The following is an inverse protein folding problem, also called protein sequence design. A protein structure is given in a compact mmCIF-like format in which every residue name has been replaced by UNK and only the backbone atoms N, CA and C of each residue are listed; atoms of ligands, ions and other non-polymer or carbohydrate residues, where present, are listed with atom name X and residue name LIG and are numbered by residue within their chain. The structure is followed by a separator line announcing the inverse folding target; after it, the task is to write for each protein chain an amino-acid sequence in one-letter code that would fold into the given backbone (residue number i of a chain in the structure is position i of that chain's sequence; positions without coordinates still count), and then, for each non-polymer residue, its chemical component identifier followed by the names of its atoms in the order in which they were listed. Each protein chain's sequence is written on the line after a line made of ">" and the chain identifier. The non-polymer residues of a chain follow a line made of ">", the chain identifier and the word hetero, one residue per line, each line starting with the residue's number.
data_IF_162496702616
#
_entry.id   IF_162496702616
#
_cell.length_a   1.000
_cell.length_b   1.000
_cell.length_c   1.000
_cell.angle_alpha   90.00
_cell.angle_beta   90.00
_cell.angle_gamma   90.00
#
_symmetry.space_group_name_H-M   'P 1'
#
loop_
_entity.id
_entity.type
_entity.pdbx_description
1 polymer ?
#
# COMPACT_ATOMS: atom_id res chain seq x y z
N UNK A 1 -9.54 -13.48 26.17
CA UNK A 1 -8.68 -13.30 24.68
C UNK A 1 -7.81 -11.71 24.63
N UNK A 2 -6.68 -12.25 24.26
CA UNK A 2 -5.63 -11.09 24.46
C UNK A 2 -5.95 -9.90 23.31
N UNK A 3 -6.59 -9.24 23.18
CA UNK A 3 -6.21 -7.89 22.02
C UNK A 3 -5.09 -7.65 21.50
N UNK A 4 -4.10 -7.91 20.23
CA UNK A 4 -3.34 -7.67 19.63
C UNK A 4 -3.51 -5.99 19.25
N UNK A 5 -2.38 -5.12 20.28
CA UNK A 5 -2.36 -3.88 20.76
C UNK A 5 -1.14 -3.75 19.13
N UNK A 6 -1.88 -3.02 18.11
CA UNK A 6 -0.96 -2.44 17.46
C UNK A 6 -0.02 -1.20 17.14
N UNK A 7 1.19 -2.07 17.49
CA UNK A 7 2.20 -0.89 18.22
C UNK A 7 2.33 0.33 17.34
N UNK A 8 1.41 0.99 16.84
CA UNK A 8 1.89 2.46 16.29
C UNK A 8 2.46 2.27 14.63
N UNK A 9 1.82 1.29 13.98
CA UNK A 9 1.28 1.27 12.28
C UNK A 9 0.02 1.65 12.08
N UNK A 10 -0.36 2.75 11.81
CA UNK A 10 -2.06 2.99 11.38
C UNK A 10 -1.93 2.61 10.05
N UNK A 11 -3.05 1.86 9.92
CA UNK A 11 -3.66 1.37 8.51
C UNK A 11 -3.28 2.39 7.49
N UNK A 12 -3.45 3.72 7.79
CA UNK A 12 -3.42 4.81 6.68
C UNK A 12 -1.85 4.91 5.84
N UNK A 13 -1.04 4.76 7.05
CA UNK A 13 0.46 4.73 6.40
C UNK A 13 1.06 3.49 5.60
N UNK A 14 -0.23 2.79 5.42
CA UNK A 14 0.52 1.76 4.10
C UNK A 14 -0.63 2.60 2.64
N UNK A 15 -1.56 3.03 2.72
CA UNK A 15 -1.27 3.52 1.35
C UNK A 15 -0.33 4.79 1.44
N UNK A 16 -0.01 5.68 2.59
CA UNK A 16 1.43 6.91 1.89
C UNK A 16 2.38 5.98 1.56
N UNK A 17 3.06 4.77 1.89
CA UNK A 17 3.76 3.91 1.65
C UNK A 17 3.99 3.86 0.09
N UNK A 18 3.30 2.61 0.14
CA UNK A 18 2.53 2.21 -1.72
C UNK A 18 2.61 3.66 -2.73
N UNK A 19 2.06 4.79 -2.29
CA UNK A 19 2.36 6.21 -3.04
C UNK A 19 3.61 6.54 -3.52
N UNK A 20 4.22 6.63 -2.04
CA UNK A 20 5.71 6.90 -2.38
C UNK A 20 6.48 6.07 -3.27
N UNK A 21 6.77 4.90 -3.42
CA UNK A 21 6.61 3.17 -4.23
C UNK A 21 6.92 3.83 -5.49
N UNK A 22 4.71 4.02 -5.53
CA UNK A 22 4.71 4.29 -7.69
C UNK A 22 4.81 5.21 -7.43
N UNK A 23 5.61 6.57 -6.75
CA UNK A 23 6.45 7.83 -7.47
C UNK A 23 7.42 7.89 -7.47
N UNK A 24 8.19 6.70 -7.14
CA UNK A 24 9.81 6.49 -7.26
C UNK A 24 9.94 5.85 -8.79
N UNK A 25 9.18 4.97 -9.44
CA UNK A 25 8.90 5.01 -11.34
C UNK A 25 9.76 4.13 -11.10
N UNK A 26 11.27 3.55 -10.72
CA UNK A 26 11.08 2.08 -10.53
C UNK A 26 11.86 1.07 -8.92
N UNK A 27 11.01 -0.10 -9.66
CA UNK A 27 11.61 -1.20 -8.60
C UNK A 27 13.37 -0.64 -8.16
N UNK A 28 13.63 -0.67 -6.91
CA UNK A 28 15.10 -1.20 -6.38
C UNK A 28 15.58 -2.64 -7.09
N UNK A 29 16.88 -2.72 -7.35
CA UNK A 29 17.28 -4.00 -7.48
C UNK A 29 17.21 -4.85 -6.51
N UNK A 30 17.31 -4.34 -5.45
CA UNK A 30 17.03 -5.31 -4.33
C UNK A 30 15.28 -5.55 -3.84
N UNK A 31 14.31 -4.97 -4.77
CA UNK A 31 13.24 -5.22 -4.24
C UNK A 31 12.68 -6.64 -3.79
N UNK A 32 13.56 -7.48 -3.63
CA UNK A 32 12.58 -8.77 -2.97
C UNK A 32 11.70 -8.54 -2.11
N UNK A 33 10.86 -8.84 -1.69
CA UNK A 33 8.95 -8.83 -0.99
C UNK A 33 8.84 -6.86 -1.12
N UNK A 34 8.70 -6.50 -2.51
CA UNK A 34 8.09 -5.52 -2.54
C UNK A 34 6.60 -5.90 -2.92
N UNK A 35 6.41 -6.83 -3.49
CA UNK A 35 4.48 -7.11 -3.85
C UNK A 35 4.26 -7.39 -2.58
N UNK A 36 5.14 -7.95 -1.21
CA UNK A 36 3.83 -7.59 0.53
C UNK A 36 3.38 -6.09 0.55
N UNK A 37 4.08 -5.37 -0.09
CA UNK A 37 3.16 -4.05 0.29
C UNK A 37 1.86 -3.63 -0.53
N UNK A 38 1.52 -4.32 -1.63
CA UNK A 38 0.35 -4.22 -2.13
C UNK A 38 -0.63 -5.29 -1.47
N UNK A 39 -0.31 -6.52 -1.31
CA UNK A 39 -0.89 -7.41 -0.61
C UNK A 39 -1.03 -7.12 0.88
N UNK A 40 -0.45 -6.66 1.80
CA UNK A 40 -1.08 -6.20 2.92
C UNK A 40 -1.77 -4.58 2.57
N UNK A 41 -1.43 -3.92 1.91
CA UNK A 41 -2.83 -2.98 1.59
C UNK A 41 -4.19 -3.78 0.85
N UNK A 42 -4.02 -4.84 0.24
CA UNK A 42 -5.57 -4.85 -0.14
C UNK A 42 -6.19 -5.79 1.56
N UNK A 43 -4.93 -6.66 1.72
CA UNK A 43 -5.90 -7.47 3.20
C UNK A 43 -5.85 -6.40 4.36
N UNK A 44 -5.37 -5.47 4.48
CA UNK A 44 -5.97 -4.14 5.28
C UNK A 44 -6.96 -3.40 4.90
N UNK A 45 -7.20 -2.83 3.76
CA UNK A 45 -8.46 -2.86 2.81
C UNK A 45 -9.62 -3.64 3.03
N UNK A 46 -9.47 -4.53 2.98
CA UNK A 46 -10.51 -5.99 3.17
C UNK A 46 -10.99 -6.07 4.94
N UNK A 47 -10.01 -5.81 5.81
CA UNK A 47 -9.95 -5.84 7.16
C UNK A 47 -10.89 -4.87 7.50
N UNK A 48 -12.29 -4.87 8.73
CA UNK A 48 -12.66 -4.05 9.06
C UNK A 48 -12.25 -2.21 9.83
N UNK A 49 -10.91 -2.89 10.33
CA UNK A 49 -10.10 -1.93 10.36
C UNK A 49 -9.67 -0.92 9.92
N UNK A 50 -9.14 -1.70 8.51
CA UNK A 50 -8.84 -0.85 7.28
C UNK A 50 -9.99 -0.09 6.73
N UNK A 51 -10.77 -0.78 6.46
CA UNK A 51 -12.20 0.22 5.74
C UNK A 51 -12.58 1.29 6.24
N UNK A 52 -12.79 1.29 8.12
CA UNK A 52 -13.01 2.15 9.02
C UNK A 52 -11.98 3.83 9.19
N UNK A 53 -10.82 3.22 8.40
CA UNK A 53 -9.58 4.30 8.46
C UNK A 53 -9.62 4.96 7.27
N UNK A 54 -10.10 4.06 5.92
CA UNK A 54 -10.18 5.08 4.73
C UNK A 54 -11.03 5.55 5.19
N UNK A 55 -12.43 5.63 5.68
CA UNK A 55 -13.48 6.44 6.14
C UNK A 55 -12.88 7.54 6.71
N UNK A 56 -11.71 7.64 7.64
CA UNK A 56 -11.55 8.68 8.55
C UNK A 56 -10.08 9.23 7.86
N UNK A 57 -10.75 10.34 7.05
CA UNK A 57 -10.39 11.02 5.94
C UNK A 57 -8.97 12.34 7.06
N UNK A 58 -9.42 12.43 8.06
CA UNK A 58 -9.06 13.52 8.75
C UNK A 58 -7.51 12.69 9.39
N UNK A 59 -7.88 11.32 10.06
CA UNK A 59 -6.76 10.14 10.48
C UNK A 59 -5.44 10.17 9.33
N UNK A 60 -5.72 10.16 8.67
CA UNK A 60 -5.00 10.01 7.10
C UNK A 60 -4.55 10.92 6.62
N UNK A 61 -4.81 11.81 6.66
CA UNK A 61 -4.38 13.34 6.46
C UNK A 61 -3.44 13.57 7.54
N UNK A 62 -3.31 13.33 8.81
CA UNK A 62 -2.60 13.57 10.10
C UNK A 62 -1.43 12.24 9.90
N UNK A 63 -1.79 11.27 9.38
CA UNK A 63 -0.58 10.40 9.32
C UNK A 63 0.36 10.90 7.99
N UNK A 64 0.15 11.33 7.04
CA UNK A 64 0.34 11.73 5.72
C UNK A 64 1.51 12.76 6.09
N UNK A 65 0.84 14.08 6.92
CA UNK A 65 1.39 15.38 7.29
C UNK A 65 2.75 14.89 8.36
N UNK A 66 2.19 14.16 9.27
CA UNK A 66 3.76 13.51 9.90
C UNK A 66 4.67 12.52 8.91
N UNK A 67 4.45 11.59 8.01
CA UNK A 67 5.10 11.58 7.20
C UNK A 67 6.31 12.38 6.61
N UNK A 68 5.26 13.57 6.12
CA UNK A 68 5.94 14.52 5.41
C UNK A 68 7.12 15.44 5.95
N UNK A 69 7.00 15.26 7.27
CA UNK A 69 8.03 16.52 8.47
C UNK A 69 9.22 15.22 8.63
N UNK A 70 9.14 13.65 8.82
CA UNK A 70 10.02 12.79 9.27
C UNK A 70 10.42 11.93 7.54
N UNK A 71 9.82 12.07 6.72
CA UNK A 71 10.21 10.98 5.62
C UNK A 71 10.18 11.53 4.39
N UNK A 72 10.75 12.67 4.22
CA UNK A 72 10.67 13.75 3.46
C UNK A 72 11.86 13.43 2.19
N UNK A 73 11.34 12.66 1.08
CA UNK A 73 11.96 12.22 -0.45
C UNK A 73 11.64 13.30 -1.33
N UNK A 74 12.29 13.62 -2.39
CA UNK A 74 11.63 14.35 -3.71
C UNK A 74 10.67 13.31 -4.70
N UNK A 75 10.70 12.46 -4.11
CA UNK A 75 9.80 11.68 -5.53
C UNK A 75 8.39 11.20 -4.02
N UNK A 76 8.54 11.55 -2.56
CA UNK A 76 6.98 11.23 -1.84
C UNK A 76 5.88 11.72 -1.86
N UNK A 77 5.79 12.73 -2.66
CA UNK A 77 4.86 13.74 -3.29
C UNK A 77 3.21 13.50 -2.35
N UNK A 78 3.76 13.54 -1.20
CA UNK A 78 2.80 13.31 0.28
C UNK A 78 1.59 14.46 -0.13
N UNK A 79 1.81 15.84 -0.59
CA UNK A 79 0.87 16.66 -1.21
C UNK A 79 -0.45 16.44 -2.13
N UNK A 80 0.36 15.27 -3.04
CA UNK A 80 -0.70 14.37 -3.96
C UNK A 80 -2.13 13.23 -2.78
N UNK A 81 -1.11 13.20 -1.95
CA UNK A 81 -1.76 12.49 -0.84
C UNK A 81 -3.04 13.43 -0.40
N UNK A 82 -2.55 14.05 0.18
CA UNK A 82 -3.87 15.27 0.68
C UNK A 82 -4.77 15.93 -0.52
N UNK A 83 -4.03 16.16 -1.51
CA UNK A 83 -5.27 16.31 -2.78
C UNK A 83 -5.92 15.90 -3.02
N UNK A 84 -5.99 14.20 -2.90
CA UNK A 84 -6.89 13.12 -3.41
C UNK A 84 -6.33 12.73 -4.75
N UNK A 85 -5.03 12.95 -4.70
CA UNK A 85 -4.30 12.29 -6.25
C UNK A 85 -3.41 11.10 -5.66
N UNK A 86 -3.75 10.45 -4.53
CA UNK A 86 -3.13 9.07 -4.05
C UNK A 86 -3.05 8.06 -5.61
N UNK A 87 -1.60 7.94 -5.48
CA UNK A 87 -1.22 7.04 -6.33
C UNK A 87 -1.09 5.45 -5.82
N UNK A 88 -1.69 4.94 -6.01
CA UNK A 88 -1.56 3.12 -5.43
C UNK A 88 -1.51 2.05 -6.96
N UNK A 89 -1.67 2.24 -8.29
CA UNK A 89 -0.90 1.81 -8.86
C UNK A 89 0.30 2.05 -9.59
N UNK A 90 1.19 0.93 -9.37
CA UNK A 90 2.36 1.56 -10.37
C UNK A 90 2.61 1.34 -11.98
N UNK A 91 3.73 1.95 -12.70
CA UNK A 91 4.18 1.79 -14.06
C UNK A 91 3.70 0.11 -14.48
N UNK A 92 3.85 0.03 -15.97
CA UNK A 92 3.13 -1.04 -16.42
C UNK A 92 4.54 -2.30 -16.19
N UNK A 93 5.92 -1.26 -16.19
CA UNK A 93 7.38 -2.03 -15.79
C UNK A 93 7.44 -2.43 -14.50
N UNK A 94 7.12 -1.87 -13.92
CA UNK A 94 6.46 -1.59 -12.02
C UNK A 94 6.03 -2.95 -11.62
N UNK A 95 4.76 -2.97 -12.28
CA UNK A 95 3.69 -4.01 -12.95
C UNK A 95 4.53 -5.42 -12.49
N UNK A 96 5.26 -5.38 -13.51
CA UNK A 96 5.91 -6.39 -14.08
C UNK A 96 6.65 -7.77 -13.45
N UNK A 97 7.70 -6.75 -12.49
CA UNK A 97 9.05 -7.00 -12.21
C UNK A 97 8.02 -6.96 -10.65
N UNK A 98 6.46 -6.75 -9.95
CA UNK A 98 6.21 -6.64 -8.96
C UNK A 98 5.06 -8.10 -8.80
N UNK A 99 5.15 -8.99 -9.78
CA UNK A 99 4.50 -9.98 -10.43
C UNK A 99 5.64 -10.94 -10.15
N UNK A 100 6.69 -10.83 -10.73
CA UNK A 100 7.87 -11.50 -10.46
C UNK A 100 7.87 -11.94 -8.89
N UNK A 101 8.28 -10.84 -8.11
CA UNK A 101 8.34 -11.12 -7.03
C UNK A 101 7.31 -11.77 -5.90
N UNK A 102 6.04 -11.19 -6.59
CA UNK A 102 4.64 -12.14 -5.95
C UNK A 102 4.75 -13.55 -5.84
N UNK A 103 5.16 -13.97 -7.38
CA UNK A 103 5.12 -15.56 -7.52
C UNK A 103 6.09 -16.34 -6.78
N UNK A 104 7.41 -15.39 -6.72
CA UNK A 104 8.24 -16.35 -5.66
C UNK A 104 7.51 -16.23 -4.00
N UNK A 105 7.14 -15.18 -3.81
CA UNK A 105 6.35 -14.76 -2.67
C UNK A 105 5.84 -16.13 -1.89
N UNK A 106 4.68 -16.28 -2.42
CA UNK A 106 3.64 -17.27 -2.69
C UNK A 106 4.25 -18.76 -2.62
N UNK A 107 5.07 -19.16 -3.76
CA UNK A 107 6.11 -20.27 -4.06
C UNK A 107 6.97 -20.51 -2.98
N UNK A 108 7.31 -19.53 -2.27
CA UNK A 108 8.55 -19.68 -1.02
C UNK A 108 7.12 -20.02 0.19
N UNK A 109 5.89 -20.15 -0.16
CA UNK A 109 5.14 -20.54 1.21
C UNK A 109 5.00 -18.91 2.45
N UNK A 110 5.24 -18.28 1.87
CA UNK A 110 5.57 -17.31 2.76
C UNK A 110 4.35 -16.25 2.98
N UNK A 111 3.54 -16.64 2.40
CA UNK A 111 1.89 -15.90 2.36
C UNK A 111 1.24 -17.18 3.35
N UNK A 112 -0.43 -16.47 3.47
CA UNK A 112 -1.46 -17.18 4.01
C UNK A 112 -1.79 -18.33 2.98
N UNK A 113 -2.81 -19.35 3.45
CA UNK A 113 -2.80 -20.63 3.20
C UNK A 113 -3.34 -20.53 1.56
N UNK A 114 -3.82 -19.15 1.50
CA UNK A 114 -4.65 -18.73 0.15
C UNK A 114 -4.93 -18.22 -0.17
N UNK A 115 -3.48 -17.34 -0.70
CA UNK A 115 -3.32 -16.14 -1.13
C UNK A 115 -3.80 -15.63 -2.46
N UNK A 116 -5.02 -14.19 -2.71
CA UNK A 116 -5.65 -14.32 -3.86
C UNK A 116 -4.66 -13.90 -5.22
N UNK A 117 -5.22 -13.77 -6.28
CA UNK A 117 -4.41 -13.87 -7.27
C UNK A 117 -3.90 -12.86 -7.72
N UNK A 118 -2.62 -12.74 -8.21
CA UNK A 118 -2.20 -10.96 -8.49
C UNK A 118 -3.35 -10.18 -9.52
N UNK A 119 -3.83 -10.67 -10.01
CA UNK A 119 -5.04 -9.88 -10.71
C UNK A 119 -5.37 -9.61 -9.66
N UNK A 120 -6.05 -10.31 -8.75
CA UNK A 120 -7.36 -9.52 -7.89
C UNK A 120 -7.12 -8.43 -7.17
N UNK A 121 -5.24 -8.76 -6.44
CA UNK A 121 -5.08 -8.12 -5.93
C UNK A 121 -4.72 -6.38 -6.87
N UNK A 122 -4.35 -6.52 -8.11
CA UNK A 122 -4.07 -5.38 -8.92
C UNK A 122 -5.86 -4.74 -8.91
N UNK A 123 -6.84 -5.58 -8.93
CA UNK A 123 -7.89 -4.88 -9.32
C UNK A 123 -8.39 -4.80 -8.29
N UNK A 124 -8.34 -5.25 -6.89
CA UNK A 124 -8.87 -5.08 -5.83
C UNK A 124 -8.36 -3.48 -5.09
N UNK A 125 -6.65 -2.68 -5.81
CA UNK A 125 -5.88 -1.88 -5.72
C UNK A 125 -6.58 -0.39 -6.64
N UNK A 126 -6.84 -0.95 -7.81
CA UNK A 126 -7.62 0.31 -8.77
C UNK A 126 -8.68 0.24 -7.72
N UNK A 127 -9.47 -0.60 -7.46
CA UNK A 127 -10.67 -0.30 -6.74
C UNK A 127 -10.72 1.04 -5.43
N UNK A 128 -9.50 0.58 -4.82
CA UNK A 128 -9.10 1.36 -3.92
C UNK A 128 -8.59 2.67 -3.89
N UNK A 129 -7.84 3.15 -5.11
CA UNK A 129 -7.40 4.04 -5.65
C UNK A 129 -8.77 5.20 -5.69
N UNK A 130 -9.76 4.52 -6.46
CA UNK A 130 -11.23 4.95 -7.17
C UNK A 130 -11.47 5.84 -5.95
N UNK A 131 -11.67 4.68 -4.88
CA UNK A 131 -12.33 5.28 -3.17
C UNK A 131 -11.75 6.42 -2.62
N UNK A 132 -10.74 6.47 -2.40
CA UNK A 132 -9.77 7.11 -1.44
C UNK A 132 -9.62 8.85 -2.49
N UNK A 133 -9.58 8.82 -3.65
CA UNK A 133 -9.53 9.70 -4.88
C UNK A 133 -11.19 10.45 -4.91
N UNK A 134 -12.15 9.85 -4.46
CA UNK A 134 -13.10 10.23 -4.42
C UNK A 134 -14.26 10.97 -3.47
#
# INVERSE_FOLDING_TARGET
>A
MAGFTWNGWQPSAVYALVHVECNRGKLRESAERLSRHWYDLVMLAGHPAGQSAVKNRELFEEVVRHKKVFFHTGYANYDECLDGRLKLLPETDTLEGLRGDYEKTVEAGMMYSTPPSFEDIIDSIRYLESRVNS
#
